data_IF_457769058802
#
_entry.id   IF_457769058802
#
_cell.length_a   1.000
_cell.length_b   1.000
_cell.length_c   1.000
_cell.angle_alpha   90.00
_cell.angle_beta   90.00
_cell.angle_gamma   90.00
#
_symmetry.space_group_name_H-M   'P 1'
#
loop_
_entity.id
_entity.type
_entity.pdbx_description
1 polymer ?
#
# COMPACT_ATOMS: atom_id res chain seq x y z
N UNK A 1 16.45 -63.38 16.10
CA UNK A 1 15.45 -62.13 15.28
C UNK A 1 15.66 -61.00 16.01
N UNK A 2 15.25 -59.66 15.06
CA UNK A 2 16.23 -58.85 14.72
C UNK A 2 15.91 -57.19 15.29
N UNK A 3 17.02 -56.32 15.67
CA UNK A 3 16.37 -54.92 15.97
C UNK A 3 17.66 -54.27 14.98
N UNK A 4 17.50 -54.37 13.79
CA UNK A 4 18.43 -53.25 13.12
C UNK A 4 17.70 -51.46 13.16
N UNK A 5 19.13 -51.04 13.20
CA UNK A 5 19.08 -49.57 12.43
C UNK A 5 17.80 -48.84 12.83
N UNK A 6 18.22 -47.37 13.68
CA UNK A 6 17.48 -46.02 12.91
C UNK A 6 18.79 -44.93 13.73
N UNK A 7 20.01 -45.07 12.70
CA UNK A 7 20.73 -44.15 12.88
C UNK A 7 19.61 -42.63 12.12
N UNK A 8 19.03 -41.67 12.83
CA UNK A 8 18.09 -40.77 12.67
C UNK A 8 19.06 -40.16 11.93
N UNK A 9 19.25 -39.41 10.79
CA UNK A 9 19.69 -38.54 9.25
C UNK A 9 19.90 -37.41 10.59
N UNK A 10 21.42 -36.58 10.42
CA UNK A 10 21.61 -35.73 10.82
C UNK A 10 20.82 -33.94 10.95
N UNK A 11 20.01 -33.65 11.96
CA UNK A 11 19.42 -32.37 11.42
C UNK A 11 20.53 -31.37 11.37
N UNK A 12 19.92 -30.68 9.84
CA UNK A 12 20.63 -29.53 9.38
C UNK A 12 21.71 -29.13 9.61
N UNK A 13 22.74 -28.55 9.23
CA UNK A 13 23.57 -28.07 9.09
C UNK A 13 23.21 -26.11 8.84
N UNK A 14 22.22 -25.86 9.80
CA UNK A 14 22.21 -24.04 9.56
C UNK A 14 23.27 -23.38 8.97
N UNK A 15 23.13 -22.42 7.94
CA UNK A 15 23.91 -21.67 7.41
C UNK A 15 24.25 -20.94 8.61
N UNK A 16 26.08 -20.84 9.12
CA UNK A 16 27.01 -20.19 10.05
C UNK A 16 26.66 -18.96 10.24
N UNK A 17 25.79 -18.33 11.14
CA UNK A 17 25.82 -16.52 11.32
C UNK A 17 26.96 -16.27 10.56
N UNK A 18 28.41 -16.37 10.59
CA UNK A 18 29.52 -15.72 9.91
C UNK A 18 29.45 -15.87 8.37
N UNK A 19 28.64 -16.74 7.87
CA UNK A 19 28.67 -17.10 6.52
C UNK A 19 27.57 -16.20 6.27
N UNK A 20 25.88 -15.67 6.86
CA UNK A 20 25.37 -15.10 6.84
C UNK A 20 25.77 -13.36 6.34
N UNK A 21 26.24 -12.96 7.33
CA UNK A 21 27.30 -11.94 7.57
C UNK A 21 28.31 -11.50 6.49
N UNK A 22 29.18 -12.61 6.72
CA UNK A 22 30.25 -12.31 4.93
C UNK A 22 29.33 -12.18 3.63
N UNK A 23 28.23 -12.80 4.11
CA UNK A 23 27.33 -12.72 2.01
C UNK A 23 26.38 -11.17 2.07
N UNK A 24 26.01 -10.90 3.69
CA UNK A 24 25.14 -9.43 3.09
C UNK A 24 26.26 -8.50 2.93
N UNK A 25 27.94 -8.33 4.29
CA UNK A 25 28.57 -7.82 3.58
C UNK A 25 29.04 -7.74 2.47
N UNK A 26 29.35 -8.78 1.45
CA UNK A 26 30.03 -8.63 0.43
C UNK A 26 28.52 -8.50 -0.69
N UNK A 27 27.77 -8.30 -0.82
CA UNK A 27 26.59 -8.01 -1.35
C UNK A 27 26.22 -6.59 -1.18
N UNK A 28 26.53 -5.95 0.31
CA UNK A 28 26.37 -4.96 -0.03
C UNK A 28 27.35 -3.74 -0.53
N UNK A 29 28.63 -4.39 -0.43
CA UNK A 29 30.13 -3.73 -1.10
C UNK A 29 29.98 -4.08 -1.98
N UNK A 30 29.51 -4.58 -2.97
CA UNK A 30 28.94 -5.07 -4.55
C UNK A 30 27.84 -4.01 -4.86
N UNK A 31 27.09 -3.50 -4.25
CA UNK A 31 25.79 -3.04 -4.47
C UNK A 31 26.56 -1.23 -4.22
N UNK A 32 27.31 -1.12 -3.35
CA UNK A 32 28.05 0.13 -3.61
C UNK A 32 28.70 0.47 -4.42
N UNK A 33 29.76 -0.14 -5.17
CA UNK A 33 30.81 -0.65 -6.01
C UNK A 33 29.89 -0.49 -7.28
N UNK A 34 28.75 -1.12 -7.77
CA UNK A 34 28.15 -0.93 -8.85
C UNK A 34 27.04 0.04 -8.84
N UNK A 35 26.75 0.95 -7.68
CA UNK A 35 26.24 2.26 -7.20
C UNK A 35 27.53 3.33 -7.86
N UNK A 36 28.48 3.04 -7.29
CA UNK A 36 29.59 4.18 -7.39
C UNK A 36 29.76 4.20 -9.31
N UNK A 37 29.85 3.12 -10.18
CA UNK A 37 30.45 2.82 -11.21
C UNK A 37 29.21 3.78 -12.10
N UNK A 38 28.17 3.12 -11.17
CA UNK A 38 26.95 4.12 -12.26
C UNK A 38 26.61 5.49 -12.28
N UNK A 39 26.79 5.92 -10.58
CA UNK A 39 26.83 7.47 -10.41
C UNK A 39 27.93 8.40 -11.47
N UNK A 40 29.16 7.37 -11.57
CA UNK A 40 29.96 8.16 -12.18
C UNK A 40 29.76 8.68 -13.74
N UNK A 41 29.24 7.27 -14.25
CA UNK A 41 28.98 6.95 -15.80
C UNK A 41 27.84 8.45 -15.89
N UNK A 42 26.87 8.16 -14.94
CA UNK A 42 25.72 9.58 -14.98
C UNK A 42 26.07 11.08 -15.22
N UNK A 43 27.19 10.74 -14.04
CA UNK A 43 28.51 12.65 -14.05
C UNK A 43 28.89 12.42 -15.18
N UNK A 44 29.34 11.66 -15.80
CA UNK A 44 30.33 11.93 -17.38
C UNK A 44 29.30 12.07 -18.18
N UNK A 45 27.89 11.33 -18.16
CA UNK A 45 27.21 11.84 -19.49
C UNK A 45 26.69 13.62 -19.47
N UNK A 46 26.77 13.51 -17.78
CA UNK A 46 26.34 15.09 -17.85
C UNK A 46 26.84 15.74 -18.32
N UNK A 47 28.50 15.92 -18.11
CA UNK A 47 29.12 16.70 -18.60
C UNK A 47 29.63 16.72 -19.93
N UNK A 48 29.25 15.00 -20.57
CA UNK A 48 29.33 15.39 -22.19
C UNK A 48 28.56 15.87 -22.79
N UNK A 49 26.95 15.84 -21.86
CA UNK A 49 25.72 16.73 -22.41
C UNK A 49 26.26 18.25 -22.42
N UNK A 50 27.29 19.04 -21.95
CA UNK A 50 27.61 20.08 -21.51
C UNK A 50 27.23 20.85 -20.11
N UNK A 51 26.99 20.15 -19.65
CA UNK A 51 26.83 20.61 -18.22
C UNK A 51 28.18 20.84 -17.54
N UNK A 52 28.51 21.76 -16.64
CA UNK A 52 29.98 22.15 -15.80
C UNK A 52 30.17 21.29 -15.18
N UNK A 53 31.25 20.35 -15.01
CA UNK A 53 31.73 19.46 -14.10
C UNK A 53 31.58 20.02 -12.91
N UNK A 54 31.60 20.45 -11.97
CA UNK A 54 31.09 21.81 -10.96
C UNK A 54 29.23 21.26 -10.66
N UNK A 55 28.76 20.97 -11.48
CA UNK A 55 27.26 20.72 -11.27
C UNK A 55 26.88 19.54 -11.48
N UNK A 56 27.87 18.27 -12.56
CA UNK A 56 27.13 17.42 -13.44
C UNK A 56 26.63 16.26 -12.36
N UNK A 57 27.37 16.15 -10.76
CA UNK A 57 27.11 15.10 -9.90
C UNK A 57 25.61 15.51 -9.74
N UNK A 58 25.14 16.76 -9.86
CA UNK A 58 24.10 16.62 -9.56
C UNK A 58 22.79 15.58 -10.37
N UNK A 59 23.09 15.37 -11.65
CA UNK A 59 22.24 14.66 -12.87
C UNK A 59 22.35 13.37 -11.76
N UNK A 60 23.34 12.23 -11.67
CA UNK A 60 23.29 11.18 -10.99
C UNK A 60 22.34 11.45 -9.84
N UNK A 61 22.61 12.32 -8.86
CA UNK A 61 21.90 12.44 -8.02
C UNK A 61 20.22 12.95 -8.17
N UNK A 62 19.21 13.20 -9.00
CA UNK A 62 17.96 13.38 -9.42
C UNK A 62 17.68 11.76 -9.92
N UNK A 63 18.57 11.05 -10.74
CA UNK A 63 17.84 9.73 -11.06
C UNK A 63 17.89 8.79 -9.80
N UNK A 64 19.09 8.74 -9.19
CA UNK A 64 19.05 8.00 -8.03
C UNK A 64 18.02 8.25 -6.99
N UNK A 65 17.77 9.39 -6.75
CA UNK A 65 16.69 10.35 -6.15
C UNK A 65 15.42 9.72 -6.36
N UNK A 66 15.07 9.74 -7.45
CA UNK A 66 13.42 9.13 -8.31
C UNK A 66 13.59 7.66 -7.54
N UNK A 67 14.54 6.78 -7.93
CA UNK A 67 14.56 5.82 -7.39
C UNK A 67 14.14 5.38 -5.92
N UNK A 68 15.15 5.59 -5.30
CA UNK A 68 15.10 5.83 -3.88
C UNK A 68 13.50 6.09 -3.68
N UNK A 69 13.09 7.23 -3.79
CA UNK A 69 11.52 7.84 -3.57
C UNK A 69 10.34 6.86 -4.35
N UNK A 70 10.79 5.97 -5.27
CA UNK A 70 10.56 5.04 -5.89
C UNK A 70 10.26 3.80 -5.08
N UNK A 71 11.24 3.56 -4.76
CA UNK A 71 11.38 2.31 -3.76
C UNK A 71 10.93 2.28 -2.24
N UNK A 72 11.07 3.40 -1.90
CA UNK A 72 10.32 3.32 -0.74
C UNK A 72 8.28 4.15 -1.02
N UNK A 73 8.09 4.21 -1.91
CA UNK A 73 6.82 4.00 -2.67
C UNK A 73 5.96 2.95 -2.51
N UNK A 74 7.14 1.87 -3.49
CA UNK A 74 6.73 0.46 -3.16
C UNK A 74 5.95 -0.49 -1.95
N UNK A 75 7.06 0.00 -0.84
CA UNK A 75 7.11 -0.36 0.08
C UNK A 75 6.14 0.03 0.59
N UNK A 76 5.69 1.47 0.95
CA UNK A 76 4.92 2.18 1.64
C UNK A 76 3.33 2.15 1.48
N UNK A 77 2.87 2.37 -0.14
CA UNK A 77 1.98 1.70 -1.03
C UNK A 77 1.69 0.22 -0.80
N UNK A 78 1.88 -0.66 -0.17
CA UNK A 78 1.59 -2.52 0.09
C UNK A 78 0.22 -2.22 0.57
N UNK A 79 -0.36 -1.71 0.86
CA UNK A 79 -1.48 -2.16 1.36
C UNK A 79 -2.44 -1.01 0.90
N UNK A 80 -1.79 -0.37 -0.11
CA UNK A 80 -2.88 1.11 -1.11
C UNK A 80 -3.61 0.69 -2.00
N UNK A 81 -4.20 0.88 -2.85
CA UNK A 81 -5.16 0.61 -4.06
C UNK A 81 -3.98 0.31 -5.31
N UNK A 82 -4.61 -0.97 -6.31
CA UNK A 82 -3.52 -1.55 -7.26
C UNK A 82 -2.97 -0.18 -8.27
N UNK A 83 -3.59 0.92 -8.58
CA UNK A 83 -3.23 1.96 -9.07
C UNK A 83 -2.16 2.59 -8.58
N UNK A 84 -2.09 3.09 -7.29
CA UNK A 84 -0.73 3.78 -6.79
C UNK A 84 0.17 2.45 -6.35
N UNK A 85 0.33 1.62 -6.44
CA UNK A 85 1.10 0.31 -6.33
C UNK A 85 1.74 0.10 -8.04
N UNK A 86 0.84 0.46 -9.12
CA UNK A 86 1.53 0.55 -10.74
C UNK A 86 2.05 1.88 -10.95
N UNK A 87 2.13 2.80 -10.26
CA UNK A 87 2.22 4.37 -10.27
C UNK A 87 4.01 4.51 -10.11
N UNK A 88 3.95 3.59 -8.58
CA UNK A 88 5.23 3.16 -7.79
C UNK A 88 5.87 2.39 -8.96
N UNK A 89 5.49 1.21 -9.05
CA UNK A 89 6.53 0.48 -9.83
C UNK A 89 7.08 1.23 -11.46
N UNK A 90 6.27 1.28 -12.01
CA UNK A 90 6.14 2.31 -13.08
C UNK A 90 7.32 3.28 -12.82
N UNK A 91 7.37 4.28 -11.61
CA UNK A 91 8.43 5.38 -11.62
C UNK A 91 9.68 4.85 -11.50
N UNK A 92 9.75 3.67 -10.52
CA UNK A 92 10.40 3.09 -10.06
C UNK A 92 11.86 2.02 -11.48
N UNK A 93 10.85 1.26 -12.30
CA UNK A 93 10.94 0.69 -13.52
C UNK A 93 11.70 2.32 -14.42
N UNK A 94 10.65 3.24 -15.18
CA UNK A 94 11.78 4.11 -15.45
C UNK A 94 12.73 4.85 -14.93
N UNK A 95 12.82 4.89 -13.84
CA UNK A 95 14.36 5.44 -13.37
C UNK A 95 15.71 4.43 -13.29
N UNK A 96 15.09 3.19 -13.00
CA UNK A 96 16.00 1.90 -13.22
C UNK A 96 16.59 1.87 -15.09
N UNK A 97 15.21 2.02 -15.71
CA UNK A 97 16.15 2.11 -17.29
C UNK A 97 16.44 3.25 -17.83
N UNK A 98 16.35 4.75 -17.12
CA UNK A 98 17.24 6.05 -17.32
C UNK A 98 18.66 5.28 -17.10
N UNK A 99 19.20 4.67 -15.70
CA UNK A 99 19.73 4.63 -15.14
C UNK A 99 20.72 3.55 -16.26
N UNK A 100 19.75 2.14 -16.54
CA UNK A 100 20.84 1.15 -17.49
C UNK A 100 21.19 2.31 -19.15
N UNK A 101 19.96 3.09 -19.74
CA UNK A 101 20.32 3.99 -21.16
C UNK A 101 21.96 4.53 -21.09
N UNK A 102 21.64 4.96 -20.06
CA UNK A 102 22.88 6.24 -19.44
C UNK A 102 24.42 5.44 -19.43
N UNK A 103 24.23 4.22 -18.70
CA UNK A 103 24.92 2.92 -18.78
C UNK A 103 25.97 2.78 -19.76
N UNK A 104 25.30 2.21 -20.64
CA UNK A 104 25.44 1.58 -21.58
C UNK A 104 25.51 2.98 -23.32
N UNK A 105 24.49 4.01 -23.05
CA UNK A 105 25.26 5.02 -24.08
C UNK A 105 26.88 5.62 -23.43
N UNK A 106 27.01 6.18 -22.09
CA UNK A 106 28.57 5.73 -21.91
C UNK A 106 29.43 5.28 -22.52
N UNK A 107 29.41 3.79 -22.48
CA UNK A 107 29.92 2.64 -22.83
C UNK A 107 30.22 2.95 -24.82
N UNK A 108 28.63 3.33 -24.85
CA UNK A 108 28.78 2.80 -26.56
C UNK A 108 29.62 4.18 -27.42
N UNK A 109 29.79 5.59 -26.46
CA UNK A 109 30.20 6.49 -26.93
C UNK A 109 31.97 6.41 -26.53
N UNK A 110 32.45 5.68 -25.47
CA UNK A 110 33.37 5.69 -25.11
C UNK A 110 34.14 4.04 -25.12
N UNK A 111 33.78 3.45 -25.98
CA UNK A 111 34.52 2.46 -26.57
C UNK A 111 35.75 2.70 -27.62
N UNK A 112 36.68 2.06 -27.06
CA UNK A 112 37.24 1.92 -27.88
C UNK A 112 37.10 1.00 -29.45
N UNK A 113 38.04 1.29 -30.44
CA UNK A 113 37.82 0.76 -31.62
C UNK A 113 37.99 -0.91 -31.67
N UNK A 114 38.32 -1.06 -30.47
CA UNK A 114 39.08 -2.69 -29.88
C UNK A 114 38.01 -3.51 -29.91
N UNK A 115 37.15 -3.38 -28.62
CA UNK A 115 35.63 -3.73 -27.95
C UNK A 115 34.17 -2.94 -28.70
N UNK A 116 33.99 -4.63 -29.33
CA UNK A 116 32.48 -4.43 -30.00
C UNK A 116 31.32 -3.49 -29.13
N UNK A 117 30.72 -2.87 -29.77
CA UNK A 117 30.09 -1.79 -29.05
C UNK A 117 28.57 -2.81 -28.33
N UNK A 118 28.39 -3.87 -29.10
CA UNK A 118 27.66 -4.94 -27.98
C UNK A 118 28.03 -5.25 -26.56
N UNK A 119 29.19 -5.66 -26.53
CA UNK A 119 30.14 -6.28 -25.49
C UNK A 119 29.97 -5.09 -24.31
N UNK A 120 30.39 -3.51 -24.77
CA UNK A 120 30.72 -2.81 -23.76
C UNK A 120 29.28 -2.38 -23.24
N UNK A 121 28.21 -2.22 -24.26
CA UNK A 121 26.50 -2.10 -23.70
C UNK A 121 26.36 -3.29 -22.75
N UNK A 122 26.66 -4.07 -23.13
CA UNK A 122 26.29 -5.37 -22.29
C UNK A 122 26.54 -5.09 -20.51
N UNK A 123 28.12 -4.82 -21.02
CA UNK A 123 29.19 -4.97 -19.56
C UNK A 123 28.42 -3.88 -18.83
N UNK A 124 28.56 -2.80 -19.71
CA UNK A 124 27.93 -1.83 -18.66
C UNK A 124 26.45 -1.53 -18.17
N UNK A 125 25.54 -2.36 -18.35
CA UNK A 125 23.89 -2.86 -18.17
C UNK A 125 24.46 -3.16 -16.60
N UNK A 126 25.78 -4.27 -16.44
CA UNK A 126 25.88 -5.09 -15.27
C UNK A 126 25.70 -4.53 -13.84
N UNK A 127 26.10 -3.06 -13.61
CA UNK A 127 26.12 -2.70 -12.27
C UNK A 127 24.57 -2.01 -12.31
N UNK A 128 23.85 -1.26 -13.13
CA UNK A 128 22.19 -1.06 -12.56
C UNK A 128 21.22 -2.36 -12.69
N UNK A 129 21.65 -3.67 -13.87
CA UNK A 129 20.86 -4.57 -13.37
C UNK A 129 20.69 -5.49 -12.60
N UNK A 130 22.22 -5.47 -10.80
CA UNK A 130 22.55 -5.82 -10.06
C UNK A 130 21.97 -5.24 -9.10
N UNK A 131 21.88 -3.71 -8.98
CA UNK A 131 20.96 -2.89 -8.64
C UNK A 131 19.72 -3.29 -7.79
N UNK A 132 18.89 -3.31 -9.39
CA UNK A 132 17.72 -3.12 -9.59
C UNK A 132 17.33 -5.09 -8.47
N UNK A 133 18.13 -5.88 -9.03
CA UNK A 133 17.86 -6.88 -8.54
C UNK A 133 17.83 -7.01 -7.17
N UNK A 134 19.09 -6.43 -6.18
CA UNK A 134 18.52 -6.28 -4.95
C UNK A 134 17.41 -4.95 -4.62
N UNK A 135 17.50 -4.39 -5.31
CA UNK A 135 16.03 -3.71 -4.79
C UNK A 135 14.72 -4.63 -4.92
N UNK A 136 14.34 -5.24 -5.91
CA UNK A 136 13.51 -6.45 -6.23
C UNK A 136 13.57 -7.40 -4.69
N UNK A 137 15.08 -7.96 -4.61
CA UNK A 137 14.82 -8.73 -2.95
C UNK A 137 15.24 -7.97 -1.30
N UNK A 138 15.07 -6.95 -2.02
CA UNK A 138 14.45 -6.18 -0.46
C UNK A 138 13.23 -5.91 -0.48
N UNK A 139 12.94 -5.53 -1.39
CA UNK A 139 11.02 -5.25 -1.36
C UNK A 139 10.66 -6.66 -1.08
N UNK A 140 10.74 -8.00 -1.17
CA UNK A 140 10.39 -8.82 -1.76
C UNK A 140 10.84 -9.52 0.24
N UNK A 141 11.97 -9.60 0.78
CA UNK A 141 12.39 -9.80 1.88
C UNK A 141 11.35 -9.20 3.07
N UNK A 142 11.13 -7.44 2.53
CA UNK A 142 10.10 -6.59 3.43
C UNK A 142 8.66 -7.13 3.42
N UNK A 143 7.89 -7.94 2.47
CA UNK A 143 6.66 -8.39 2.08
C UNK A 143 6.68 -9.77 3.11
N UNK A 144 7.93 -10.62 2.88
CA UNK A 144 7.44 -11.98 3.95
C UNK A 144 8.02 -11.87 5.02
N UNK A 145 8.63 -10.64 5.86
CA UNK A 145 8.85 -10.58 7.41
C UNK A 145 7.86 -9.76 7.86
N UNK A 146 6.78 -10.69 8.40
CA UNK A 146 5.69 -10.45 9.26
C UNK A 146 6.14 -10.28 10.86
N UNK A 147 6.01 -9.00 10.93
CA UNK A 147 6.90 -8.71 12.81
C UNK A 147 6.42 -9.45 13.69
N UNK A 148 6.66 -10.71 14.09
CA UNK A 148 6.48 -11.37 15.46
C UNK A 148 6.62 -10.80 16.70
N UNK A 149 5.87 -9.51 16.99
CA UNK A 149 6.26 -8.97 17.77
C UNK A 149 4.90 -8.33 18.25
N UNK A 150 3.93 -9.13 18.72
CA UNK A 150 2.42 -8.66 18.95
C UNK A 150 1.87 -10.07 19.96
N UNK A 151 3.05 -11.17 19.89
CA UNK A 151 2.41 -12.10 21.56
C UNK A 151 2.39 -12.47 22.54
N UNK A 152 3.16 -11.45 23.00
CA UNK A 152 3.74 -11.17 24.04
C UNK A 152 2.93 -10.22 25.42
N UNK A 153 2.24 -9.32 24.92
CA UNK A 153 1.57 -8.52 25.39
C UNK A 153 0.05 -8.52 25.57
N UNK A 154 -0.44 -9.81 25.36
CA UNK A 154 -2.22 -9.81 25.73
C UNK A 154 -2.60 -10.96 26.92
N UNK A 155 -1.64 -11.68 27.68
CA UNK A 155 -2.06 -12.67 28.79
C UNK A 155 -1.63 -12.43 30.11
N UNK A 156 -1.63 -10.58 30.03
CA UNK A 156 -2.04 -9.90 31.57
C UNK A 156 -2.86 -8.89 31.54
N UNK A 157 -4.17 -9.12 30.84
CA UNK A 157 -5.31 -7.99 31.60
C UNK A 157 -6.23 -9.04 31.84
N UNK A 158 -6.51 -10.42 31.60
CA UNK A 158 -7.84 -11.10 32.10
C UNK A 158 -7.96 -11.54 33.59
N UNK A 159 -7.47 -10.61 34.79
CA UNK A 159 -8.09 -11.11 35.59
C UNK A 159 -8.50 -10.11 37.07
N UNK A 160 -9.04 -9.31 36.49
CA UNK A 160 -10.05 -7.90 37.54
C UNK A 160 -11.24 -8.00 36.74
N UNK A 161 -12.52 -8.62 37.25
CA UNK A 161 -13.56 -7.76 37.96
C UNK A 161 -14.39 -8.85 37.67
N UNK A 162 -14.76 -9.31 38.97
CA UNK A 162 -15.70 -10.28 38.92
C UNK A 162 -16.74 -9.58 40.17
N UNK A 163 -17.89 -8.78 40.49
CA UNK A 163 -18.61 -8.37 41.64
C UNK A 163 -20.13 -8.18 41.19
N UNK A 164 -20.70 -9.08 41.29
CA UNK A 164 -22.40 -8.54 41.56
C UNK A 164 -22.75 -8.49 42.76
N UNK A 165 -23.79 -7.36 43.58
CA UNK A 165 -25.10 -8.31 43.58
C UNK A 165 -26.51 -7.46 43.60
N UNK A 166 -27.65 -7.74 43.07
CA UNK A 166 -28.48 -8.13 43.40
C UNK A 166 -29.68 -6.70 44.68
N UNK A 167 -30.25 -6.30 43.74
CA UNK A 167 -31.67 -5.91 44.71
C UNK A 167 -32.69 -5.58 43.56
N UNK A 168 -33.78 -6.00 44.48
CA UNK A 168 -35.57 -6.22 43.91
C UNK A 168 -36.14 -5.25 44.48
N UNK A 169 -37.24 -4.90 43.85
CA UNK A 169 -38.53 -4.36 44.17
C UNK A 169 -39.60 -3.88 43.00
N UNK A 170 -40.75 -4.27 43.12
CA UNK A 170 -41.79 -4.67 42.26
C UNK A 170 -42.70 -3.01 42.07
N UNK A 171 -43.76 -2.39 41.58
CA UNK A 171 -45.13 -2.41 41.39
C UNK A 171 -45.48 -2.23 40.18
N UNK A 172 -47.08 -2.82 39.84
CA UNK A 172 -47.67 -2.32 38.37
C UNK A 172 -49.02 -1.78 39.02
N UNK A 173 -49.83 -0.63 38.84
CA UNK A 173 -51.00 -1.03 38.75
C UNK A 173 -51.60 0.13 37.08
N UNK A 174 -52.32 -0.83 36.34
CA UNK A 174 -53.06 -0.41 35.45
C UNK A 174 -53.56 1.00 35.16
N UNK A 175 -54.07 1.71 34.02
CA UNK A 175 -54.89 2.18 33.36
C UNK A 175 -54.65 2.82 32.01
N UNK A 176 -56.02 2.42 30.98
CA UNK A 176 -55.76 3.41 29.72
C UNK A 176 -56.98 4.57 29.92
N UNK A 177 -56.91 5.42 29.08
CA UNK A 177 -57.56 5.52 28.10
C UNK A 177 -56.98 6.72 27.02
N UNK A 178 -57.06 6.96 25.64
CA UNK A 178 -56.98 7.72 24.66
C UNK A 178 -57.36 8.85 24.46
N UNK A 179 -56.79 9.85 23.42
CA UNK A 179 -56.05 9.98 22.34
C UNK A 179 -55.57 11.83 22.55
N UNK A 180 -54.24 12.19 22.56
CA UNK A 180 -54.13 13.59 22.13
C UNK A 180 -52.34 13.84 21.93
N UNK A 181 -52.22 14.24 20.46
CA UNK A 181 -51.28 14.73 20.39
C UNK A 181 -49.67 14.98 20.90
N UNK A 182 -48.56 14.93 19.83
CA UNK A 182 -47.37 16.12 20.12
C UNK A 182 -46.34 15.45 20.65
N UNK A 183 -45.67 15.42 19.81
CA UNK A 183 -43.50 15.72 20.18
C UNK A 183 -42.76 14.64 20.86
N UNK A 184 -41.80 14.52 19.77
CA UNK A 184 -40.65 14.76 20.02
C UNK A 184 -40.02 13.57 20.99
N UNK A 185 -39.16 12.35 20.93
CA UNK A 185 -37.63 12.32 20.55
C UNK A 185 -36.77 13.15 21.57
N UNK A 186 -36.08 12.41 22.51
CA UNK A 186 -34.91 11.52 21.79
C UNK A 186 -34.47 10.62 23.62
N UNK A 187 -33.45 10.03 23.18
CA UNK A 187 -32.82 8.86 24.06
C UNK A 187 -31.44 8.98 24.29
N UNK A 188 -30.70 8.72 25.09
CA UNK A 188 -29.36 7.93 24.07
C UNK A 188 -29.19 6.58 24.24
N UNK A 189 -29.01 5.71 23.27
CA UNK A 189 -27.44 4.97 23.16
C UNK A 189 -27.82 3.85 22.20
N UNK A 190 -26.86 4.08 21.09
CA UNK A 190 -27.10 2.62 20.08
C UNK A 190 -26.56 1.45 20.62
N UNK A 191 -27.13 0.33 19.58
CA UNK A 191 -26.13 -0.77 18.52
C UNK A 191 -26.57 -1.03 17.61
N UNK A 192 -25.96 -1.34 16.80
CA UNK A 192 -25.27 -2.18 15.60
C UNK A 192 -26.59 -3.51 15.72
N UNK A 193 -26.96 -4.01 14.15
CA UNK A 193 -26.61 -5.25 13.17
C UNK A 193 -27.64 -5.09 12.09
N UNK A 194 -27.13 -5.75 11.10
CA UNK A 194 -27.65 -6.21 9.96
C UNK A 194 -28.59 -7.59 10.71
N UNK A 195 -29.61 -7.70 10.09
CA UNK A 195 -30.36 -8.65 9.59
C UNK A 195 -31.38 -8.62 8.34
N UNK A 196 -31.18 -9.10 7.14
CA UNK A 196 -31.76 -9.10 6.13
C UNK A 196 -33.20 -8.86 5.85
N UNK A 197 -33.41 -8.00 4.77
CA UNK A 197 -34.83 -8.34 3.54
C UNK A 197 -36.04 -7.94 4.17
N UNK A 198 -36.08 -6.97 3.20
CA UNK A 198 -37.77 -6.52 3.13
C UNK A 198 -37.61 -4.61 2.93
N UNK A 199 -37.36 -3.80 1.78
CA UNK A 199 -37.72 -3.94 0.51
C UNK A 199 -37.00 -2.40 -0.13
N UNK A 200 -36.80 -2.28 -1.43
CA UNK A 200 -35.73 -1.37 -1.91
C UNK A 200 -36.43 0.49 -1.70
N UNK A 201 -37.63 0.19 -1.45
CA UNK A 201 -38.16 1.71 -1.55
C UNK A 201 -37.43 2.75 -0.48
N UNK A 202 -37.41 2.23 0.50
CA UNK A 202 -36.19 3.70 1.84
C UNK A 202 -35.34 3.85 1.60
N UNK A 203 -34.36 3.14 0.50
CA UNK A 203 -33.22 3.24 -0.16
C UNK A 203 -33.11 4.56 -1.03
N UNK A 204 -34.37 4.38 -2.09
CA UNK A 204 -34.20 5.33 -3.31
C UNK A 204 -35.09 6.65 -2.92
N UNK A 205 -35.78 6.31 -1.90
CA UNK A 205 -36.44 7.32 -1.36
C UNK A 205 -35.20 8.54 -0.50
N UNK A 206 -34.39 8.01 0.44
CA UNK A 206 -33.53 8.37 0.91
C UNK A 206 -32.11 8.99 0.19
N UNK A 207 -32.12 8.54 -1.23
CA UNK A 207 -31.22 8.62 -2.68
C UNK A 207 -31.61 10.47 -3.24
N UNK A 208 -33.06 10.14 -3.07
CA UNK A 208 -33.83 11.54 -3.93
C UNK A 208 -33.67 12.63 -2.55
N UNK A 209 -34.03 12.71 -1.59
CA UNK A 209 -34.21 13.54 -0.50
C UNK A 209 -32.59 14.47 -0.22
N UNK A 210 -31.24 13.08 -0.52
CA UNK A 210 -30.21 13.78 -0.35
C UNK A 210 -29.89 14.66 -2.11
N UNK A 211 -30.74 14.57 -3.08
CA UNK A 211 -30.70 14.88 -4.13
C UNK A 211 -31.01 17.07 -4.07
N UNK A 212 -31.79 16.32 -3.63
CA UNK A 212 -32.52 17.54 -3.28
C UNK A 212 -31.98 18.90 -2.23
N UNK A 213 -31.54 18.13 -1.01
CA UNK A 213 -30.68 18.65 -0.30
C UNK A 213 -29.35 19.29 -0.78
N UNK A 214 -28.71 18.51 -1.56
CA UNK A 214 -27.47 18.97 -2.10
C UNK A 214 -27.69 20.36 -3.08
N UNK A 215 -29.09 20.02 -3.90
CA UNK A 215 -28.96 21.30 -4.62
C UNK A 215 -29.60 22.54 -4.57
N UNK A 216 -30.01 22.29 -2.87
CA UNK A 216 -30.28 23.42 -1.67
C UNK A 216 -29.08 24.14 -1.18
N UNK A 217 -27.77 23.47 -1.28
CA UNK A 217 -26.66 23.68 -0.98
C UNK A 217 -26.25 23.27 -0.10
N UNK A 218 -26.67 22.42 0.87
CA UNK A 218 -26.48 21.85 2.28
C UNK A 218 -25.15 21.04 1.95
N UNK A 219 -24.42 20.81 2.83
CA UNK A 219 -23.13 20.40 2.81
C UNK A 219 -22.93 18.58 2.63
N UNK A 220 -22.40 17.99 1.79
CA UNK A 220 -22.76 16.61 2.10
C UNK A 220 -22.80 15.59 3.64
N UNK A 221 -21.61 16.48 4.55
CA UNK A 221 -21.63 16.20 5.93
C UNK A 221 -23.19 15.88 6.51
N UNK A 222 -23.46 17.03 6.35
CA UNK A 222 -24.54 17.27 7.06
C UNK A 222 -26.18 16.84 6.36
N UNK A 223 -26.13 16.46 5.25
CA UNK A 223 -27.41 15.59 4.60
C UNK A 223 -27.03 14.02 4.53
N UNK A 224 -25.48 13.63 5.54
CA UNK A 224 -25.48 12.13 5.49
C UNK A 224 -25.85 12.29 7.03
N UNK A 225 -25.56 13.14 7.94
CA UNK A 225 -26.40 13.51 9.06
C UNK A 225 -27.50 13.57 9.37
N UNK A 226 -28.32 14.05 8.06
CA UNK A 226 -29.42 13.83 8.59
C UNK A 226 -30.61 12.83 7.62
N UNK A 227 -29.62 12.24 7.08
CA UNK A 227 -30.12 10.93 6.59
C UNK A 227 -29.94 9.40 6.98
N UNK A 228 -28.69 9.85 8.34
CA UNK A 228 -28.38 8.57 8.98
C UNK A 228 -27.08 7.34 8.04
N UNK A 229 -26.99 7.90 6.95
CA UNK A 229 -26.40 7.50 6.24
C UNK A 229 -24.84 7.91 5.79
N UNK A 230 -23.20 7.05 5.74
CA UNK A 230 -22.42 7.73 5.58
C UNK A 230 -21.95 8.20 4.73
N UNK A 231 -21.40 9.57 4.92
CA UNK A 231 -20.58 11.08 3.78
C UNK A 231 -20.28 10.22 2.20
N UNK A 232 -19.47 9.42 2.43
CA UNK A 232 -18.98 8.43 1.01
C UNK A 232 -20.65 7.77 0.25
N UNK A 233 -21.49 7.21 1.17
CA UNK A 233 -22.82 6.69 0.64
C UNK A 233 -23.40 8.35 -0.48
N UNK A 234 -23.54 8.93 0.75
CA UNK A 234 -24.03 10.42 0.19
C UNK A 234 -22.85 10.87 -1.39
N UNK A 235 -22.22 10.84 -0.51
CA UNK A 235 -20.90 11.07 -2.29
C UNK A 235 -21.07 10.37 -3.08
N UNK A 236 -21.34 8.93 -3.30
CA UNK A 236 -21.76 7.87 -4.21
C UNK A 236 -23.36 8.36 -4.86
N UNK A 237 -23.98 8.86 -3.88
CA UNK A 237 -25.49 8.93 -4.98
C UNK A 237 -25.71 10.37 -5.60
N UNK A 238 -24.88 11.18 -5.23
CA UNK A 238 -24.40 12.45 -5.67
C UNK A 238 -23.73 12.22 -6.94
N UNK A 239 -22.53 11.36 -7.80
CA UNK A 239 -21.83 11.46 -8.65
C UNK A 239 -22.38 10.18 -9.44
N UNK A 240 -23.54 8.87 -8.86
CA UNK A 240 -24.03 8.70 -9.91
C UNK A 240 -25.12 8.97 -11.18
N UNK A 241 -24.41 9.25 -12.34
CA UNK A 241 -25.33 9.37 -13.39
C UNK A 241 -26.58 8.96 -13.22
N UNK A 242 -27.93 9.28 -13.42
CA UNK A 242 -28.86 8.52 -14.30
C UNK A 242 -28.99 8.16 -15.14
N UNK A 243 -28.87 6.38 -15.23
CA UNK A 243 -28.91 5.13 -16.32
C UNK A 243 -30.45 5.19 -16.45
N UNK A 244 -31.25 5.85 -16.22
CA UNK A 244 -32.61 5.48 -17.20
C UNK A 244 -33.10 6.47 -17.67
N UNK A 245 -31.88 7.01 -18.95
CA UNK A 245 -32.65 7.57 -19.88
C UNK A 245 -32.24 7.32 -21.27
N UNK A 246 -31.57 5.80 -21.31
CA UNK A 246 -30.87 5.08 -22.37
C UNK A 246 -31.85 3.65 -22.90
N UNK A 247 -32.80 3.48 -22.25
CA UNK A 247 -33.69 2.70 -22.52
C UNK A 247 -34.86 2.87 -23.13
N UNK A 248 -35.68 2.57 -24.16
CA UNK A 248 -37.06 3.04 -25.18
C UNK A 248 -36.63 4.32 -26.57
N UNK A 249 -36.64 4.14 -27.57
CA UNK A 249 -36.90 3.00 -28.53
C UNK A 249 -36.18 3.34 -29.90
N UNK A 250 -35.42 1.81 -30.33
CA UNK A 250 -35.55 2.17 -31.86
C UNK A 250 -36.40 1.36 -32.36
N UNK A 251 -37.36 1.91 -33.01
CA UNK A 251 -38.52 1.51 -33.87
C UNK A 251 -38.68 2.51 -34.69
#
# INVERSE_FOLDING_TARGET
MPGSDTAGPPAGSGVSRFVIVLAVTGTILLALGAFWLSFTTLQDLAVLSGIPSEQAWIWPLIVDGVILEATVSVVALRNSTPSARRFAWLLLAAGAGVSVAANITHAVVSADTRVPALIAALVASVPPLVLLAMTHLTVELTRNTTPVVASMDTKQHAVIDEARPTGRQSVTPTAKPVPSEADRTSTPHVPHSTPNGTAPASREDARLRALTLNADGVSKRQIATELGVHPTTVGRWLNTPDRRQNGDTHD
#
